data_IF_964275163163
#
_entry.id   IF_964275163163
#
_cell.length_a   1.000
_cell.length_b   1.000
_cell.length_c   1.000
_cell.angle_alpha   90.00
_cell.angle_beta   90.00
_cell.angle_gamma   90.00
#
_symmetry.space_group_name_H-M   'P 1'
#
loop_
_entity.id
_entity.type
_entity.pdbx_description
1 polymer ?
#
# COMPACT_ATOMS: atom_id res chain seq x y z
N UNK A 1 9.81 -14.78 0.74
CA UNK A 1 9.01 -13.68 0.92
C UNK A 1 8.87 -13.01 -0.40
N UNK A 2 9.57 -12.76 -1.34
CA UNK A 2 9.50 -12.29 -2.53
C UNK A 2 9.44 -12.38 -4.07
N UNK A 3 8.83 -13.75 -3.93
CA UNK A 3 9.01 -14.63 -5.21
C UNK A 3 7.56 -14.56 -5.64
N UNK A 4 7.68 -14.07 -6.58
CA UNK A 4 6.44 -13.60 -7.19
C UNK A 4 5.61 -15.01 -8.19
N UNK A 5 6.15 -15.61 -9.01
CA UNK A 5 6.45 -17.12 -9.24
C UNK A 5 5.62 -18.28 -8.02
N UNK A 6 6.35 -18.33 -7.22
CA UNK A 6 5.73 -18.96 -6.31
C UNK A 6 4.88 -18.60 -5.36
N UNK A 7 4.55 -17.51 -5.17
CA UNK A 7 3.17 -17.22 -4.12
C UNK A 7 1.71 -17.04 -5.26
N UNK A 8 2.10 -16.52 -6.83
CA UNK A 8 1.17 -17.35 -7.78
C UNK A 8 0.86 -18.65 -7.97
N UNK A 9 1.82 -19.55 -7.50
CA UNK A 9 1.38 -20.72 -7.90
C UNK A 9 0.73 -21.17 -6.41
N UNK A 10 0.83 -20.82 -5.45
CA UNK A 10 0.31 -21.25 -4.39
C UNK A 10 -0.71 -20.70 -3.89
N UNK A 11 -0.99 -19.65 -4.39
CA UNK A 11 -2.71 -18.56 -4.64
C UNK A 11 -3.17 -19.69 -5.06
N UNK A 12 -3.21 -20.24 -6.55
CA UNK A 12 -4.22 -21.45 -7.68
C UNK A 12 -4.04 -22.65 -7.26
N UNK A 13 -2.85 -23.40 -6.43
CA UNK A 13 -2.95 -24.53 -5.96
C UNK A 13 -4.00 -24.65 -4.86
N UNK A 14 -4.14 -23.78 -4.22
CA UNK A 14 -4.60 -23.53 -2.74
C UNK A 14 -6.37 -23.51 -3.14
N UNK A 15 -6.60 -22.68 -4.25
CA UNK A 15 -7.63 -22.90 -4.56
C UNK A 15 -8.40 -23.64 -5.40
N UNK A 16 -7.45 -24.44 -5.93
CA UNK A 16 -7.56 -25.34 -7.63
C UNK A 16 -8.85 -26.40 -7.22
N UNK A 17 -9.55 -26.77 -6.37
CA UNK A 17 -10.84 -27.30 -6.31
C UNK A 17 -12.31 -25.96 -5.69
N UNK A 18 -12.12 -24.91 -5.98
CA UNK A 18 -12.46 -23.81 -5.59
C UNK A 18 -12.56 -23.41 -4.40
N UNK A 19 -12.76 -22.09 -4.08
CA UNK A 19 -13.20 -20.87 -3.05
C UNK A 19 -12.19 -19.70 -4.12
N UNK A 20 -12.27 -18.70 -2.74
CA UNK A 20 -11.42 -17.58 -2.98
C UNK A 20 -10.69 -17.13 -2.31
N UNK A 21 -9.39 -17.12 -2.63
CA UNK A 21 -8.00 -17.06 -1.98
C UNK A 21 -7.49 -15.16 -1.95
N UNK A 22 -7.41 -14.79 -1.38
CA UNK A 22 -6.70 -12.81 -0.96
C UNK A 22 -5.22 -13.42 -0.58
N UNK A 23 -4.09 -12.40 -1.71
CA UNK A 23 -2.72 -12.46 -1.45
C UNK A 23 -2.86 -10.78 -1.41
N UNK A 24 -2.17 -11.07 0.42
CA UNK A 24 -1.95 -9.60 0.69
C UNK A 24 -0.46 -9.07 0.67
N UNK A 25 0.37 -8.65 -0.23
CA UNK A 25 1.41 -7.97 -0.20
C UNK A 25 1.85 -6.75 0.48
N UNK A 26 2.86 -5.92 0.49
CA UNK A 26 3.41 -4.94 1.47
C UNK A 26 3.45 -3.76 0.24
N UNK A 27 3.80 -4.13 -1.18
CA UNK A 27 3.98 -3.07 -1.76
C UNK A 27 3.34 -3.63 -3.36
N UNK A 28 2.82 -2.58 -4.01
CA UNK A 28 2.11 -2.26 -5.15
C UNK A 28 2.97 -3.34 -6.39
N UNK A 29 4.28 -2.91 -6.56
CA UNK A 29 5.58 -3.83 -7.35
C UNK A 29 5.22 -4.83 -7.41
N UNK A 30 5.14 -5.02 -5.62
CA UNK A 30 5.15 -7.20 -5.38
C UNK A 30 3.55 -7.42 -6.13
N UNK A 31 2.38 -6.50 -5.75
CA UNK A 31 1.14 -6.88 -5.92
C UNK A 31 0.98 -7.26 -7.89
N UNK A 32 1.62 -6.13 -8.13
CA UNK A 32 1.71 -6.19 -9.85
C UNK A 32 2.33 -7.22 -10.40
N UNK A 33 3.97 -7.62 -9.92
CA UNK A 33 4.43 -8.99 -10.02
C UNK A 33 3.44 -10.16 -9.99
N UNK A 34 2.75 -10.53 -8.62
CA UNK A 34 2.31 -12.15 -8.80
C UNK A 34 0.77 -11.64 -9.71
N UNK A 35 0.23 -10.78 -9.81
CA UNK A 35 -0.79 -10.54 -11.16
C UNK A 35 -0.04 -10.82 -12.70
N UNK A 36 0.98 -10.89 -12.73
CA UNK A 36 1.82 -11.13 -14.38
C UNK A 36 1.69 -12.51 -14.12
N UNK A 37 2.37 -13.30 -12.94
CA UNK A 37 2.60 -14.62 -13.07
C UNK A 37 1.13 -15.35 -13.19
N UNK A 38 0.34 -14.64 -12.06
CA UNK A 38 -0.98 -15.38 -12.34
C UNK A 38 -1.90 -15.08 -14.10
N UNK A 39 -1.62 -14.37 -14.75
CA UNK A 39 -1.96 -14.28 -16.32
C UNK A 39 -1.36 -15.23 -17.15
N UNK A 40 -0.35 -15.74 -16.53
CA UNK A 40 0.46 -17.12 -17.78
C UNK A 40 0.65 -18.01 -16.71
N UNK A 41 0.19 -18.20 -15.60
CA UNK A 41 -0.81 -19.48 -14.94
C UNK A 41 -2.10 -19.61 -15.25
N UNK A 42 -2.58 -20.86 -16.15
CA UNK A 42 -3.74 -21.72 -16.23
C UNK A 42 -4.30 -21.04 -14.36
N UNK A 43 -5.24 -20.20 -13.70
CA UNK A 43 -5.82 -20.64 -12.63
C UNK A 43 -7.05 -20.95 -12.77
N UNK A 44 -7.65 -21.52 -13.80
CA UNK A 44 -8.70 -21.84 -14.05
C UNK A 44 -10.41 -21.42 -13.52
N UNK A 45 -10.16 -19.91 -12.95
CA UNK A 45 -10.72 -18.95 -12.19
C UNK A 45 -10.13 -17.36 -12.29
N UNK A 46 -10.99 -16.72 -11.56
CA UNK A 46 -10.65 -15.41 -12.00
C UNK A 46 -10.26 -14.68 -11.22
N UNK A 47 -8.93 -13.63 -11.69
CA UNK A 47 -8.17 -13.60 -10.56
C UNK A 47 -8.32 -11.57 -10.47
N UNK A 48 -7.70 -11.00 -9.61
CA UNK A 48 -8.19 -9.34 -9.60
C UNK A 48 -6.91 -8.79 -8.74
N UNK A 49 -6.80 -7.49 -9.31
CA UNK A 49 -5.82 -6.70 -8.69
C UNK A 49 -6.62 -5.59 -8.01
N UNK A 50 -6.10 -5.16 -6.60
CA UNK A 50 -6.55 -4.06 -6.17
C UNK A 50 -5.81 -3.55 -5.33
N UNK A 51 -5.22 -2.32 -5.37
CA UNK A 51 -3.98 -1.15 -4.53
C UNK A 51 -4.34 0.57 -4.68
N UNK A 52 -3.74 1.08 -3.87
CA UNK A 52 -3.86 2.50 -4.17
C UNK A 52 -3.51 2.96 -4.81
N UNK A 53 -2.51 2.60 -6.20
CA UNK A 53 -2.04 3.02 -7.61
C UNK A 53 -2.75 2.96 -8.61
N UNK A 54 -3.96 3.33 -8.49
CA UNK A 54 -5.16 3.25 -9.62
C UNK A 54 -5.62 5.01 -9.68
N UNK A 55 -5.82 5.20 -10.78
CA UNK A 55 -6.80 6.54 -11.14
C UNK A 55 -8.54 6.55 -9.74
N UNK A 56 -8.34 8.02 -9.11
CA UNK A 56 -10.15 7.37 -8.51
C UNK A 56 -10.90 6.63 -9.03
N UNK A 57 -11.17 7.39 -10.41
CA UNK A 57 -12.22 6.54 -11.35
C UNK A 57 -12.25 4.83 -11.12
N UNK A 58 -11.02 4.50 -11.38
CA UNK A 58 -10.93 3.19 -11.60
C UNK A 58 -10.74 2.56 -10.11
N UNK A 59 -9.95 2.97 -9.24
CA UNK A 59 -10.09 2.62 -7.53
C UNK A 59 -12.08 2.29 -7.34
N UNK A 60 -12.61 3.17 -7.71
CA UNK A 60 -13.73 3.26 -7.46
C UNK A 60 -14.59 1.71 -8.20
N UNK A 61 -14.88 2.15 -9.55
CA UNK A 61 -15.11 0.81 -9.65
C UNK A 61 -14.58 -0.55 -9.41
N UNK A 62 -12.95 -0.81 -8.91
CA UNK A 62 -12.21 -1.82 -8.72
C UNK A 62 -12.85 -2.10 -7.22
N UNK A 63 -13.33 -0.74 -6.30
CA UNK A 63 -13.56 -1.30 -5.38
C UNK A 63 -15.42 -2.05 -5.02
N UNK A 64 -16.14 -1.40 -5.29
CA UNK A 64 -17.43 -1.63 -5.82
C UNK A 64 -17.62 -3.28 -6.74
N UNK A 65 -16.67 -3.56 -7.88
CA UNK A 65 -16.93 -5.08 -8.04
C UNK A 65 -15.77 -6.27 -6.91
N UNK A 66 -14.64 -5.68 -6.06
CA UNK A 66 -13.97 -6.85 -5.61
C UNK A 66 -15.45 -6.96 -3.98
N UNK A 67 -16.35 -5.63 -3.68
CA UNK A 67 -17.08 -5.68 -2.88
C UNK A 67 -18.35 -6.48 -3.00
N UNK A 68 -18.61 -5.95 -4.81
CA UNK A 68 -19.54 -7.03 -4.93
C UNK A 68 -19.40 -8.54 -5.22
N UNK A 69 -18.07 -9.40 -5.27
CA UNK A 69 -17.88 -10.40 -5.63
C UNK A 69 -17.23 -11.28 -3.98
N UNK A 70 -16.81 -10.60 -2.95
CA UNK A 70 -16.46 -11.07 -1.46
C UNK A 70 -16.82 -10.32 -1.14
N UNK A 71 -17.77 -9.41 -0.87
CA UNK A 71 -18.36 -8.84 0.01
C UNK A 71 -19.83 -9.56 0.86
N UNK A 72 -20.28 -9.46 1.80
CA UNK A 72 -21.84 -10.22 2.32
C UNK A 72 -22.76 -10.30 1.68
N UNK A 73 -23.26 -9.58 0.95
CA UNK A 73 -23.84 -9.49 -0.22
C UNK A 73 -23.92 -10.45 -1.96
N UNK A 74 -22.93 -10.88 -1.85
CA UNK A 74 -22.10 -11.66 -3.13
C UNK A 74 -23.25 -12.55 -2.53
N UNK A 75 -22.61 -13.60 -1.39
CA UNK A 75 -23.40 -14.85 -1.13
C UNK A 75 -24.88 -15.21 -1.68
N UNK A 76 -25.60 -14.07 -1.08
CA UNK A 76 -27.02 -13.97 -1.07
C UNK A 76 -27.38 -13.97 -2.80
N UNK A 77 -27.22 -13.29 -3.28
CA UNK A 77 -27.04 -13.23 -4.79
C UNK A 77 -26.28 -13.89 -5.82
N UNK A 78 -25.79 -14.97 -5.34
CA UNK A 78 -25.17 -15.92 -6.07
C UNK A 78 -24.07 -15.27 -6.97
N UNK A 79 -23.44 -14.07 -6.68
CA UNK A 79 -22.40 -13.58 -7.15
C UNK A 79 -20.79 -13.71 -6.59
N UNK A 80 -20.35 -14.50 -5.91
CA UNK A 80 -19.66 -14.62 -5.02
C UNK A 80 -19.13 -15.71 -6.12
N UNK A 81 -17.81 -15.58 -6.63
CA UNK A 81 -17.24 -16.42 -7.58
C UNK A 81 -16.87 -18.00 -7.25
N UNK A 82 -17.02 -19.41 -7.72
CA UNK A 82 -16.62 -20.06 -7.26
C UNK A 82 -15.02 -20.49 -7.42
N UNK A 83 -14.08 -20.25 -7.91
CA UNK A 83 -12.51 -20.35 -8.13
C UNK A 83 -12.15 -18.49 -8.08
N UNK A 84 -11.61 -17.83 -7.12
CA UNK A 84 -10.65 -16.61 -7.58
C UNK A 84 -9.74 -16.37 -6.28
N UNK A 85 -8.70 -15.34 -7.09
CA UNK A 85 -7.65 -14.90 -6.47
C UNK A 85 -8.08 -13.27 -6.71
N UNK A 86 -8.17 -12.94 -5.00
CA UNK A 86 -7.73 -11.26 -5.45
C UNK A 86 -6.21 -11.23 -4.72
N UNK A 87 -5.45 -10.51 -5.60
CA UNK A 87 -4.16 -9.73 -5.21
C UNK A 87 -4.05 -8.52 -4.82
N UNK A 88 -3.78 -7.97 -3.43
CA UNK A 88 -4.07 -6.79 -3.11
C UNK A 88 -2.90 -6.11 -1.80
N UNK A 89 -2.75 -4.99 -1.52
CA UNK A 89 -2.20 -4.12 -0.65
C UNK A 89 -2.93 -3.83 0.25
N UNK A 90 -2.59 -3.20 1.22
CA UNK A 90 -3.24 -2.93 2.65
C UNK A 90 -4.60 -1.94 2.59
N UNK A 91 -4.68 -1.59 1.14
CA UNK A 91 -6.07 -1.15 1.06
C UNK A 91 -7.25 -1.90 1.46
N UNK A 92 -6.87 -3.15 1.68
CA UNK A 92 -7.84 -4.33 1.90
C UNK A 92 -8.56 -4.00 3.59
N UNK A 93 -7.22 -3.71 3.89
CA UNK A 93 -7.61 -3.58 5.51
C UNK A 93 -8.05 -2.97 6.30
N UNK A 94 -8.47 -1.32 5.32
CA UNK A 94 -9.11 -0.01 5.22
C UNK A 94 -10.58 -0.64 5.48
N UNK A 95 -11.74 -0.40 6.03
CA UNK A 95 -13.19 -0.17 5.92
C UNK A 95 -13.83 -1.00 4.43
N UNK A 96 -12.99 -2.25 4.29
CA UNK A 96 -13.40 -3.45 2.95
C UNK A 96 -14.55 -4.30 4.11
N UNK A 97 -15.61 -4.29 3.75
CA UNK A 97 -16.66 -6.01 4.47
C UNK A 97 -16.30 -6.98 3.54
N UNK A 98 -15.29 -7.44 3.13
CA UNK A 98 -14.26 -9.12 2.30
C UNK A 98 -14.88 -10.12 3.23
N UNK A 99 -15.08 -11.06 2.26
CA UNK A 99 -15.10 -12.53 3.19
C UNK A 99 -14.19 -13.60 2.47
N UNK A 100 -12.74 -14.02 3.10
CA UNK A 100 -11.91 -15.37 1.81
C UNK A 100 -12.10 -16.59 2.24
N UNK A 101 -11.88 -17.50 1.79
CA UNK A 101 -11.64 -19.03 2.40
C UNK A 101 -10.29 -18.96 2.55
N UNK A 102 -9.56 -18.21 1.90
CA UNK A 102 -8.28 -19.37 2.33
C UNK A 102 -7.05 -17.44 2.27
N UNK A 103 -5.97 -17.34 2.91
CA UNK A 103 -5.53 -15.98 2.41
C UNK A 103 -4.08 -16.32 2.64
N UNK A 104 -3.04 -15.56 1.70
CA UNK A 104 -1.26 -15.43 1.69
C UNK A 104 -0.94 -14.25 2.08
N UNK A 105 -0.16 -14.15 3.19
CA UNK A 105 -0.05 -12.79 3.57
C UNK A 105 1.60 -12.58 3.43
N UNK A 106 2.42 -11.84 2.85
CA UNK A 106 3.62 -11.03 2.68
C UNK A 106 3.41 -10.75 4.82
N UNK A 107 5.08 -11.28 5.26
CA UNK A 107 5.12 -11.00 6.79
C UNK A 107 4.81 -8.91 7.09
N UNK A 108 3.92 -8.86 7.88
CA UNK A 108 3.69 -8.27 8.66
C UNK A 108 4.04 -8.04 9.85
N UNK A 109 3.95 -6.79 10.50
CA UNK A 109 3.79 -6.68 11.78
C UNK A 109 2.59 -7.65 12.69
N UNK A 110 2.43 -7.88 13.61
CA UNK A 110 1.59 -9.25 14.10
C UNK A 110 0.23 -8.70 14.20
N UNK A 111 -0.08 -7.44 14.88
CA UNK A 111 -1.23 -6.42 14.82
C UNK A 111 -1.49 -6.48 13.39
N UNK A 112 -0.95 -6.53 12.11
CA UNK A 112 -1.62 -6.41 10.95
C UNK A 112 -1.77 -7.62 10.72
N UNK A 113 -1.43 -8.31 10.98
CA UNK A 113 -1.61 -9.84 10.26
C UNK A 113 -3.00 -10.55 11.05
N UNK A 114 -3.34 -9.79 12.07
CA UNK A 114 -4.34 -10.37 12.85
C UNK A 114 -5.43 -9.60 12.03
N UNK A 115 -5.38 -8.36 12.06
CA UNK A 115 -6.06 -7.64 11.37
C UNK A 115 -6.79 -8.09 9.82
N UNK A 116 -5.73 -8.55 8.98
CA UNK A 116 -6.25 -9.11 7.89
C UNK A 116 -6.70 -10.87 7.99
N UNK A 117 -6.67 -11.52 9.58
CA UNK A 117 -7.49 -12.49 9.71
C UNK A 117 -9.22 -12.11 9.82
N UNK A 118 -9.26 -10.97 10.10
CA UNK A 118 -10.44 -10.62 9.98
C UNK A 118 -11.36 -10.95 8.84
N UNK A 119 -11.20 -10.82 8.07
CA UNK A 119 -11.31 -11.20 6.08
C UNK A 119 -11.31 -12.36 6.26
N UNK A 120 -11.00 -13.20 6.68
CA UNK A 120 -11.13 -14.60 6.78
C UNK A 120 -12.27 -15.47 7.28
N UNK A 121 -13.11 -16.09 6.59
CA UNK A 121 -14.32 -16.62 6.95
C UNK A 121 -15.46 -15.30 7.79
N UNK A 122 -15.44 -14.71 7.25
CA UNK A 122 -15.63 -12.83 8.01
C UNK A 122 -16.84 -13.21 8.01
N UNK A 123 -17.79 -13.92 7.50
CA UNK A 123 -19.38 -14.32 7.29
C UNK A 123 -19.82 -16.11 7.17
N UNK A 124 -19.25 -16.15 8.44
CA UNK A 124 -19.68 -17.75 8.52
C UNK A 124 -21.33 -17.80 8.73
N UNK A 125 -21.68 -17.00 9.52
CA UNK A 125 -23.95 -17.50 9.39
C UNK A 125 -24.28 -17.63 8.66
N UNK A 126 -23.63 -17.22 6.95
CA UNK A 126 -24.37 -16.89 5.68
C UNK A 126 -23.93 -18.29 5.19
N UNK A 127 -23.57 -19.59 5.28
CA UNK A 127 -23.22 -20.52 4.52
C UNK A 127 -22.16 -20.90 3.39
N UNK A 128 -21.74 -19.78 3.15
CA UNK A 128 -20.15 -19.79 2.12
C UNK A 128 -19.72 -20.95 1.66
N UNK A 129 -19.83 -21.92 1.17
CA UNK A 129 -19.46 -22.97 0.41
C UNK A 129 -17.94 -22.34 0.53
N UNK A 130 -17.32 -23.10 1.39
CA UNK A 130 -15.73 -22.97 1.41
C UNK A 130 -14.88 -24.27 0.93
N UNK A 131 -15.13 -25.33 -0.13
CA UNK A 131 -14.45 -26.08 -1.20
C UNK A 131 -13.50 -26.95 -0.32
N UNK A 132 -13.66 -27.30 1.17
CA UNK A 132 -12.74 -28.20 1.79
C UNK A 132 -11.87 -27.70 2.33
N UNK A 133 -11.71 -26.39 2.34
CA UNK A 133 -10.57 -25.01 2.34
C UNK A 133 -10.57 -25.10 4.03
N UNK A 134 -9.46 -25.04 4.77
CA UNK A 134 -9.86 -24.56 6.16
C UNK A 134 -9.56 -23.16 6.22
N UNK A 135 -9.86 -22.98 7.66
CA UNK A 135 -9.58 -21.46 7.81
C UNK A 135 -7.68 -20.46 8.12
N UNK A 136 -7.49 -20.43 6.98
CA UNK A 136 -5.82 -20.61 7.37
C UNK A 136 -5.38 -19.58 7.10
N UNK A 137 -4.40 -18.68 7.51
CA UNK A 137 -3.16 -17.48 7.00
C UNK A 137 -2.23 -18.46 6.78
N UNK A 138 -1.66 -18.55 5.23
CA UNK A 138 -0.44 -18.56 5.03
C UNK A 138 0.69 -17.05 4.61
N UNK A 139 1.93 -17.63 5.88
CA UNK A 139 2.83 -16.13 6.12
C UNK A 139 3.72 -16.49 5.09
N UNK A 140 4.19 -15.63 3.76
CA UNK A 140 5.60 -15.50 2.52
C UNK A 140 6.25 -15.09 3.57
N UNK A 141 7.24 -16.18 4.60
CA UNK A 141 8.65 -15.65 5.36
C UNK A 141 9.81 -15.81 4.66
N UNK A 142 10.76 -14.55 4.86
CA UNK A 142 11.99 -14.93 4.36
C UNK A 142 12.91 -15.71 4.92
N UNK A 143 13.95 -15.72 4.33
CA UNK A 143 14.99 -16.89 4.12
C UNK A 143 15.09 -16.95 6.08
N UNK A 144 15.09 -17.97 6.52
CA UNK A 144 15.24 -17.99 8.56
C UNK A 144 16.46 -17.74 8.67
N UNK A 145 17.92 -18.27 7.86
CA UNK A 145 19.41 -18.24 8.23
C UNK A 145 20.01 -16.88 8.37
N UNK A 146 19.20 -15.93 7.68
CA UNK A 146 19.46 -14.86 7.13
C UNK A 146 18.41 -14.27 7.14
N UNK A 147 17.00 -13.60 7.73
CA UNK A 147 16.29 -12.98 7.32
C UNK A 147 16.54 -11.60 7.08
N UNK A 148 16.39 -11.27 5.45
CA UNK A 148 16.47 -10.19 4.53
C UNK A 148 14.55 -9.44 4.42
N UNK A 149 14.28 -8.59 5.21
CA UNK A 149 13.14 -8.05 4.41
C UNK A 149 12.63 -7.28 3.43
N UNK A 150 13.96 -7.03 2.97
CA UNK A 150 13.69 -6.22 1.29
C UNK A 150 12.92 -4.84 1.64
N UNK A 151 12.12 -4.64 0.87
CA UNK A 151 11.25 -4.11 0.86
C UNK A 151 10.20 -3.65 1.84
N UNK A 152 9.67 -4.58 2.54
CA UNK A 152 8.89 -4.86 3.89
C UNK A 152 9.60 -4.58 5.33
N UNK A 153 11.15 -4.59 5.32
CA UNK A 153 11.38 -3.64 5.97
C UNK A 153 11.81 -2.39 6.34
N UNK A 154 11.36 -1.95 4.83
CA UNK A 154 11.43 -0.40 4.94
C UNK A 154 10.03 0.32 5.16
N UNK A 155 9.25 -0.72 4.69
CA UNK A 155 7.70 -0.45 5.29
C UNK A 155 7.12 -0.06 6.66
N UNK A 156 7.72 -1.31 7.51
CA UNK A 156 7.56 -1.65 8.74
C UNK A 156 8.39 -1.35 10.04
N UNK A 157 9.68 -1.25 9.36
CA UNK A 157 10.37 -1.67 10.23
C UNK A 157 11.23 -3.15 10.59
N UNK A 158 12.63 -3.70 10.81
CA UNK A 158 12.70 -4.59 10.81
C UNK A 158 12.51 -5.17 12.11
N UNK A 159 12.74 -4.32 13.45
CA UNK A 159 12.38 -5.10 14.39
C UNK A 159 11.07 -5.87 14.99
N UNK A 160 10.22 -5.20 13.88
CA UNK A 160 8.48 -5.28 14.30
C UNK A 160 8.67 -6.75 13.34
N UNK A 161 9.27 -6.66 12.47
CA UNK A 161 9.40 -7.85 11.66
C UNK A 161 9.86 -8.81 12.22
N UNK A 162 11.13 -8.97 12.74
CA UNK A 162 11.53 -9.67 13.38
C UNK A 162 10.72 -10.03 14.63
N UNK A 163 10.44 -9.62 15.44
CA UNK A 163 9.41 -9.90 16.96
C UNK A 163 8.34 -10.65 16.19
N UNK A 164 7.95 -10.37 15.07
CA UNK A 164 6.44 -11.21 14.40
C UNK A 164 6.96 -12.63 14.14
N UNK A 165 8.20 -12.84 13.98
CA UNK A 165 8.63 -13.98 13.25
C UNK A 165 8.71 -14.64 14.46
N UNK A 166 9.59 -13.90 15.75
CA UNK A 166 9.66 -14.92 16.73
C UNK A 166 8.40 -15.26 17.38
N UNK A 167 7.28 -14.59 17.51
CA UNK A 167 5.98 -14.96 18.15
C UNK A 167 5.41 -15.99 17.18
N UNK A 168 4.97 -16.06 15.76
CA UNK A 168 4.62 -17.01 15.17
C UNK A 168 5.46 -18.39 14.89
N UNK A 169 6.56 -18.33 15.15
CA UNK A 169 7.67 -19.41 15.16
C UNK A 169 7.10 -21.06 16.11
N UNK A 170 6.65 -21.54 15.32
CA UNK A 170 6.01 -22.94 15.94
C UNK A 170 4.47 -23.07 16.48
N UNK A 171 3.63 -21.52 16.27
CA UNK A 171 2.47 -21.34 16.26
C UNK A 171 1.82 -22.26 15.17
N UNK A 172 1.58 -23.10 15.20
CA UNK A 172 0.32 -23.79 14.26
C UNK A 172 -1.16 -23.03 13.60
N UNK A 173 -1.81 -22.27 15.45
CA UNK A 173 -2.96 -22.00 15.52
C UNK A 173 -3.33 -20.60 16.33
N UNK A 174 -4.13 -20.30 15.86
CA UNK A 174 -4.67 -18.82 16.73
C UNK A 174 -5.99 -18.85 16.95
N UNK A 175 -6.50 -18.60 18.73
CA UNK A 175 -7.77 -18.89 18.83
C UNK A 175 -7.86 -16.99 19.01
N UNK A 176 -9.16 -16.65 18.18
CA UNK A 176 -9.21 -14.99 18.35
C UNK A 176 -10.84 -14.70 19.15
N UNK A 177 -11.01 -14.39 19.76
CA UNK A 177 -10.02 -13.07 19.99
C UNK A 177 -8.94 -13.09 21.26
N UNK A 178 -8.95 -13.80 21.64
CA UNK A 178 -8.21 -14.76 23.12
C UNK A 178 -7.07 -15.04 23.04
N UNK A 179 -6.22 -14.75 21.60
CA UNK A 179 -5.16 -14.79 21.89
C UNK A 179 -4.48 -13.10 20.66
N UNK A 180 -5.83 -12.46 20.90
CA UNK A 180 -5.50 -11.39 20.12
C UNK A 180 -4.55 -9.78 21.05
N UNK A 181 -4.81 -9.97 22.13
CA UNK A 181 -4.07 -9.54 22.98
C UNK A 181 -2.58 -10.00 23.46
N UNK A 182 -2.27 -11.01 23.84
CA UNK A 182 -1.56 -11.23 23.98
C UNK A 182 -0.31 -11.48 23.29
N UNK A 183 -0.91 -11.81 21.86
CA UNK A 183 0.34 -11.90 20.48
C UNK A 183 0.95 -10.45 20.31
N UNK A 184 0.12 -9.11 20.03
CA UNK A 184 0.35 -7.97 20.08
C UNK A 184 1.44 -7.11 21.48
N UNK A 185 0.88 -7.96 22.95
CA UNK A 185 1.96 -7.52 23.90
C UNK A 185 3.14 -8.07 23.94
N UNK A 186 3.25 -9.39 23.59
CA UNK A 186 4.46 -10.43 23.10
C UNK A 186 5.47 -9.72 21.97
N UNK A 187 4.69 -8.69 21.12
CA UNK A 187 5.75 -8.48 19.72
C UNK A 187 5.98 -6.74 19.97
N UNK A 188 5.20 -5.83 20.87
CA UNK A 188 5.00 -4.70 21.22
C UNK A 188 5.87 -4.16 22.75
N UNK A 189 5.74 -5.12 23.57
CA UNK A 189 6.14 -5.45 24.56
C UNK A 189 7.93 -5.02 25.41
N UNK A 190 8.41 -4.48 26.39
CA UNK A 190 9.68 -4.47 26.83
C UNK A 190 10.57 -5.75 26.43
N UNK A 191 9.76 -6.73 27.05
CA UNK A 191 10.38 -8.17 26.82
C UNK A 191 11.09 -8.60 25.45
N UNK A 192 12.38 -9.22 25.44
CA UNK A 192 12.96 -9.77 24.36
C UNK A 192 12.31 -10.98 24.24
N UNK A 193 12.16 -11.01 22.59
CA UNK A 193 11.66 -12.30 22.35
C UNK A 193 12.82 -13.05 21.52
N UNK A 194 13.54 -14.13 22.74
CA UNK A 194 14.34 -14.82 21.68
C UNK A 194 14.04 -16.08 21.77
N UNK A 195 14.31 -17.01 20.59
CA UNK A 195 13.97 -18.12 20.21
C UNK A 195 15.13 -18.68 19.22
N UNK A 196 14.74 -19.73 18.48
CA UNK A 196 15.62 -20.87 17.41
C UNK A 196 16.20 -20.02 16.50
N UNK A 197 15.39 -19.39 15.85
CA UNK A 197 15.96 -18.57 14.74
C UNK A 197 15.79 -16.79 14.90
N UNK A 198 15.85 -16.28 16.00
CA UNK A 198 16.24 -15.22 16.34
C UNK A 198 17.11 -14.72 17.57
N UNK A 199 18.42 -14.65 17.11
CA UNK A 199 19.47 -14.02 18.54
C UNK A 199 19.29 -13.05 19.17
N UNK A 200 19.74 -12.98 19.92
CA UNK A 200 19.66 -11.77 21.41
C UNK A 200 20.16 -10.29 20.58
N UNK A 201 21.25 -11.08 19.38
CA UNK A 201 22.25 -10.03 19.14
C UNK A 201 21.35 -9.42 18.27
N UNK A 202 20.45 -9.89 17.18
CA UNK A 202 20.33 -9.37 15.88
C UNK A 202 18.86 -8.39 16.37
N UNK A 203 18.12 -9.40 17.51
CA UNK A 203 16.97 -8.23 17.63
C UNK A 203 17.24 -7.11 18.62
N UNK A 204 18.76 -7.26 19.77
CA UNK A 204 18.52 -5.82 19.90
C UNK A 204 19.47 -5.04 18.98
N UNK A 205 20.52 -5.31 17.99
CA UNK A 205 20.80 -4.17 16.51
C UNK A 205 19.15 -3.77 16.65
N UNK A 206 18.27 -4.28 16.17
CA UNK A 206 16.96 -4.02 15.31
C UNK A 206 16.43 -2.88 15.96
N UNK A 207 16.04 -3.52 17.52
CA UNK A 207 15.56 -2.58 18.51
C UNK A 207 16.04 -0.82 18.82
N UNK A 208 17.66 -1.17 19.24
CA UNK A 208 18.49 -0.62 19.36
C UNK A 208 18.35 0.94 17.63
N UNK A 209 17.98 0.41 16.62
CA UNK A 209 17.90 1.05 15.51
C UNK A 209 16.37 2.14 15.37
N UNK A 210 15.52 1.05 16.11
CA UNK A 210 14.42 1.76 16.09
C UNK A 210 14.29 3.12 17.04
N UNK A 211 15.03 2.43 18.03
CA UNK A 211 15.06 4.03 18.89
C UNK A 211 15.53 4.75 18.58
N UNK A 212 17.01 4.85 18.04
CA UNK A 212 17.21 5.62 17.31
C UNK A 212 16.39 6.55 16.40
N UNK A 213 15.94 5.87 15.88
CA UNK A 213 14.64 6.52 14.46
C UNK A 213 13.80 7.14 15.62
N UNK A 214 13.28 6.50 16.40
CA UNK A 214 12.38 7.51 17.46
C UNK A 214 13.13 8.18 17.90
N UNK A 215 13.86 8.66 18.35
CA UNK A 215 14.82 9.88 18.74
C UNK A 215 15.17 10.79 17.97
N UNK A 216 15.54 10.62 16.96
CA UNK A 216 15.65 11.36 15.63
C UNK A 216 14.04 12.34 15.41
N UNK A 217 13.14 11.51 15.27
CA UNK A 217 11.76 11.25 14.48
C UNK A 217 11.51 12.67 15.71
N UNK A 218 11.41 12.19 17.38
CA UNK A 218 10.96 13.21 18.30
C UNK A 218 12.06 13.99 18.01
N UNK A 219 13.06 14.68 18.15
CA UNK A 219 13.52 15.79 17.68
C UNK A 219 13.45 16.48 16.89
N UNK A 220 12.89 15.88 15.53
CA UNK A 220 12.43 16.72 14.38
C UNK A 220 11.36 17.36 14.22
N UNK A 221 10.30 16.26 15.49
CA UNK A 221 8.93 16.53 16.01
C UNK A 221 9.32 17.95 16.59
N UNK A 222 9.77 18.57 17.56
CA UNK A 222 9.93 19.62 18.59
C UNK A 222 9.50 20.94 17.11
N UNK A 223 10.29 20.70 16.45
CA UNK A 223 10.16 22.20 15.18
C UNK A 223 8.71 21.59 14.77
N UNK A 224 7.77 20.58 14.68
CA UNK A 224 6.31 20.25 13.80
C UNK A 224 5.00 20.86 14.82
N UNK A 225 5.10 20.42 15.96
CA UNK A 225 4.57 19.87 17.30
C UNK A 225 3.76 21.24 17.29
N UNK A 226 2.25 21.40 17.90
CA UNK A 226 2.01 22.29 18.06
C UNK A 226 2.37 22.11 19.91
N UNK A 227 2.47 23.10 20.17
CA UNK A 227 3.41 23.36 21.97
C UNK A 227 2.30 22.53 22.23
N UNK A 228 2.57 21.92 23.87
CA UNK A 228 1.46 21.59 24.61
C UNK A 228 0.74 22.88 25.39
N UNK A 229 -0.63 22.60 25.94
CA UNK A 229 -1.52 23.28 26.49
C UNK A 229 -0.67 23.79 27.71
N UNK A 230 -1.39 24.80 27.78
CA UNK A 230 -0.25 25.98 29.54
C UNK A 230 -1.19 25.34 30.29
N UNK A 231 -1.13 24.89 31.04
CA UNK A 231 -1.94 24.78 32.59
C UNK A 231 -2.21 26.12 33.01
N UNK A 232 -0.92 26.99 33.15
CA UNK A 232 -1.01 28.64 33.58
C UNK A 232 -1.76 29.80 32.64
N UNK A 233 -1.61 29.51 31.36
CA UNK A 233 -1.95 30.93 30.36
C UNK A 233 -3.03 29.95 29.20
N UNK A 234 -4.27 30.53 29.55
CA UNK A 234 -5.07 30.26 27.79
C UNK A 234 -4.84 31.77 26.73
N UNK A 235 -3.90 31.21 26.45
CA UNK A 235 -3.41 32.00 25.20
C UNK A 235 -3.21 31.15 23.71
N UNK A 236 -3.62 31.50 22.71
CA UNK A 236 -2.81 30.68 21.24
C UNK A 236 -1.37 30.96 21.63
N UNK A 237 -1.07 29.73 21.78
CA UNK A 237 0.78 29.10 21.28
C UNK A 237 0.94 30.71 20.76
N UNK A 238 2.38 30.94 21.14
CA UNK A 238 3.22 31.93 20.32
C UNK A 238 4.09 30.83 19.58
N UNK A 239 3.73 30.29 18.29
CA UNK A 239 4.35 29.47 17.10
C UNK A 239 5.41 30.26 16.75
N UNK A 240 6.78 30.23 17.09
CA UNK A 240 7.73 31.01 16.32
C UNK A 240 7.88 30.59 15.21
N UNK A 241 7.47 31.40 13.65
CA UNK A 241 7.53 30.94 12.41
C UNK A 241 8.71 31.33 12.02
N UNK A 242 9.72 31.34 12.82
CA UNK A 242 11.10 31.47 11.80
C UNK A 242 11.74 30.39 10.56
N UNK A 243 10.28 30.60 9.49
CA UNK A 243 10.85 30.07 8.14
C UNK A 243 9.71 30.41 7.66
N UNK A 244 9.90 31.96 6.50
CA UNK A 244 9.26 32.54 5.63
C UNK A 244 8.28 31.80 5.09
N UNK A 245 6.99 31.85 5.21
CA UNK A 245 5.72 31.49 4.61
C UNK A 245 6.81 31.37 3.07
N UNK A 246 7.27 31.59 2.56
CA UNK A 246 7.69 31.63 0.97
C UNK A 246 8.33 30.79 0.39
N UNK A 247 8.83 29.65 1.60
CA UNK A 247 9.12 28.52 0.84
C UNK A 247 8.14 27.63 0.50
N UNK A 248 8.34 26.57 -0.74
CA UNK A 248 7.43 25.73 -1.06
C UNK A 248 7.76 24.23 -0.47
N UNK A 249 8.80 24.40 0.54
CA UNK A 249 9.22 23.37 1.06
C UNK A 249 8.56 22.45 2.27
N UNK A 250 7.93 24.12 2.75
CA UNK A 250 7.14 23.69 4.35
C UNK A 250 6.48 22.83 4.48
N UNK A 251 5.57 22.62 3.20
CA UNK A 251 4.33 22.14 3.29
C UNK A 251 4.37 20.59 3.03
N UNK A 252 5.14 20.20 1.86
CA UNK A 252 5.78 18.83 1.68
C UNK A 252 6.60 18.11 3.24
N UNK A 253 7.49 19.21 3.73
CA UNK A 253 7.45 18.34 5.04
C UNK A 253 6.86 18.44 6.26
N UNK A 254 6.03 19.03 6.31
CA UNK A 254 5.13 19.05 7.19
C UNK A 254 3.86 17.37 7.03
N UNK A 255 3.73 17.23 5.91
CA UNK A 255 3.10 15.60 5.59
C UNK A 255 3.63 14.42 5.59
N UNK A 256 5.12 14.56 5.08
CA UNK A 256 5.81 14.10 4.93
C UNK A 256 6.79 13.18 6.24
N UNK A 257 6.70 14.11 7.40
CA UNK A 257 7.38 13.75 8.55
C UNK A 257 7.26 13.14 9.77
N UNK A 258 5.64 12.59 9.95
CA UNK A 258 4.33 11.70 10.55
C UNK A 258 5.32 10.35 10.57
N UNK A 259 5.42 9.83 9.57
CA UNK A 259 6.07 9.29 8.93
C UNK A 259 7.42 8.70 7.83
N UNK A 260 9.10 8.51 8.07
CA UNK A 260 9.83 8.66 7.50
C UNK A 260 9.81 7.73 6.16
N UNK A 261 9.07 7.37 5.44
CA UNK A 261 8.97 6.32 4.46
C UNK A 261 8.06 6.65 3.58
N UNK A 262 8.38 7.50 2.61
CA UNK A 262 8.60 7.26 1.33
C UNK A 262 7.03 8.41 0.66
N UNK A 263 7.96 9.78 0.32
CA UNK A 263 7.37 10.60 -0.31
C UNK A 263 6.90 10.49 -0.93
N UNK A 264 5.11 10.49 -1.48
CA UNK A 264 4.57 10.21 -2.65
C UNK A 264 3.93 11.54 -2.66
N UNK A 265 3.46 11.62 -3.80
CA UNK A 265 3.14 12.85 -4.94
C UNK A 265 1.68 12.84 -5.33
N UNK A 266 0.71 13.67 -5.40
CA UNK A 266 -0.23 13.32 -5.85
C UNK A 266 -0.01 14.27 -7.40
N UNK A 267 -0.67 13.31 -8.87
CA UNK A 267 -0.61 13.73 -9.64
C UNK A 267 -1.90 13.43 -10.40
N UNK A 268 -2.00 14.69 -11.30
CA UNK A 268 -3.58 14.03 -12.91
C UNK A 268 -2.51 13.79 -13.70
N UNK A 269 -3.17 12.18 -14.33
CA UNK A 269 -2.97 12.11 -15.43
C UNK A 269 -3.90 12.44 -16.49
N UNK A 270 -3.90 13.44 -17.22
CA UNK A 270 -5.17 13.70 -18.48
C UNK A 270 -4.13 13.35 -19.50
N UNK A 271 -5.71 13.48 -20.59
CA UNK A 271 -5.35 13.29 -21.73
C UNK A 271 -6.32 13.83 -22.55
N UNK A 272 -7.56 13.95 -21.87
CA UNK A 272 -8.63 15.00 -22.59
C UNK A 272 -7.88 16.32 -22.31
N UNK A 273 -7.99 16.70 -23.90
CA UNK A 273 -7.11 18.51 -24.07
C UNK A 273 -8.18 19.44 -23.43
N UNK A 274 -9.59 19.91 -23.33
CA UNK A 274 -10.43 19.95 -22.64
C UNK A 274 -10.04 20.17 -20.98
N UNK A 275 -9.32 19.41 -20.37
CA UNK A 275 -9.09 19.24 -19.13
C UNK A 275 -7.41 19.83 -18.92
N UNK A 276 -7.08 19.36 -19.82
CA UNK A 276 -5.79 20.42 -19.90
C UNK A 276 -5.68 21.71 -19.52
N UNK A 277 -6.48 22.59 -20.77
CA UNK A 277 -6.68 24.00 -21.22
C UNK A 277 -7.56 24.65 -19.42
N UNK A 278 -8.25 23.45 -19.12
CA UNK A 278 -8.66 23.89 -17.32
C UNK A 278 -7.64 23.66 -16.26
N UNK A 279 -6.89 22.84 -15.96
CA UNK A 279 -5.68 23.31 -14.98
C UNK A 279 -4.47 24.09 -15.03
N UNK A 280 -4.76 25.26 -16.82
CA UNK A 280 -3.50 25.83 -17.05
C UNK A 280 -4.57 27.41 -16.27
N UNK A 281 -5.84 27.32 -16.09
CA UNK A 281 -6.47 28.69 -15.86
C UNK A 281 -6.47 28.82 -14.43
N UNK A 282 -6.28 30.09 -13.63
CA UNK A 282 -5.82 31.09 -12.99
C UNK A 282 -6.88 30.68 -11.75
N UNK A 283 -8.20 30.60 -12.44
CA UNK A 283 -9.22 30.38 -11.17
C UNK A 283 -9.94 28.65 -11.55
N UNK A 284 -10.65 28.23 -10.50
CA UNK A 284 -11.17 26.77 -9.80
C UNK A 284 -12.30 26.84 -11.24
N UNK A 285 -12.20 25.47 -11.62
CA UNK A 285 -13.34 25.44 -12.65
C UNK A 285 -14.93 25.36 -12.09
N UNK A 286 -15.75 24.98 -12.81
CA UNK A 286 -17.01 24.29 -12.06
C UNK A 286 -17.13 22.77 -10.91
N UNK A 287 -17.88 22.79 -10.36
CA UNK A 287 -17.62 21.85 -9.74
C UNK A 287 -17.78 20.66 -10.28
N UNK A 288 -18.80 19.99 -11.61
CA UNK A 288 -19.12 19.03 -12.15
C UNK A 288 -17.36 18.76 -12.57
N UNK A 289 -16.63 19.56 -13.52
CA UNK A 289 -15.21 19.51 -14.09
C UNK A 289 -14.20 19.46 -12.72
N UNK A 290 -14.02 19.87 -12.29
CA UNK A 290 -13.43 20.04 -10.32
C UNK A 290 -13.41 18.45 -10.20
N UNK A 291 -14.77 17.94 -10.28
CA UNK A 291 -14.97 16.57 -9.75
C UNK A 291 -14.30 15.71 -11.30
N UNK A 292 -15.00 15.71 -11.89
CA UNK A 292 -14.16 15.13 -13.13
C UNK A 292 -12.91 14.46 -13.19
N UNK A 293 -12.27 15.88 -13.29
CA UNK A 293 -10.47 16.51 -13.67
C UNK A 293 -10.09 15.70 -12.24
N UNK A 294 -10.29 15.30 -10.40
CA UNK A 294 -9.69 15.01 -9.78
C UNK A 294 -10.05 13.36 -9.69
N UNK A 295 -11.43 12.86 -10.72
CA UNK A 295 -11.07 11.15 -10.84
C UNK A 295 -10.07 10.61 -11.71
N UNK A 296 -9.31 11.69 -12.04
CA UNK A 296 -7.93 11.10 -12.70
C UNK A 296 -6.97 11.31 -11.93
N UNK A 297 -7.13 11.68 -10.54
CA UNK A 297 -5.80 11.54 -9.21
C UNK A 297 -5.39 10.18 -9.19
N UNK A 298 -4.06 10.04 -8.76
CA UNK A 298 -3.48 9.20 -8.62
C UNK A 298 -2.22 9.85 -7.48
N UNK A 299 -1.81 8.87 -6.23
CA UNK A 299 -0.56 9.26 -5.98
C UNK A 299 0.54 7.92 -6.16
N UNK A 300 1.51 8.75 -6.84
CA UNK A 300 3.03 7.77 -7.12
C UNK A 300 4.07 8.01 -6.24
N UNK A 301 5.10 7.09 -6.36
CA UNK A 301 6.59 7.67 -5.50
C UNK A 301 7.06 9.26 -5.87
N UNK A 302 7.51 9.97 -5.39
CA UNK A 302 7.70 11.36 -5.27
C UNK A 302 8.92 11.05 -6.51
N UNK A 303 9.81 10.17 -6.29
CA UNK A 303 11.15 9.72 -6.80
C UNK A 303 10.84 9.60 -8.17
N UNK A 304 9.78 9.58 -8.83
CA UNK A 304 9.29 8.74 -10.07
C UNK A 304 10.01 10.80 -11.00
N UNK A 305 9.28 11.43 -10.15
CA UNK A 305 9.31 12.84 -11.08
C UNK A 305 10.74 13.69 -10.58
N UNK A 306 11.78 13.08 -10.01
CA UNK A 306 12.51 13.84 -9.38
C UNK A 306 13.58 14.15 -10.81
N UNK A 307 14.31 15.31 -11.22
CA UNK A 307 15.21 14.97 -11.86
C UNK A 307 14.94 14.83 -12.94
N UNK A 308 13.47 14.84 -13.46
CA UNK A 308 13.39 14.21 -14.75
C UNK A 308 12.63 14.95 -16.04
N UNK A 309 13.37 15.30 -17.33
CA UNK A 309 12.76 15.55 -18.37
C UNK A 309 12.31 14.52 -19.60
N UNK A 310 10.83 15.46 -20.04
CA UNK A 310 9.79 14.26 -21.41
C UNK A 310 11.11 14.63 -22.29
N UNK A 311 11.05 13.09 -22.89
CA UNK A 311 11.40 12.42 -24.23
C UNK A 311 10.23 13.79 -25.40
N UNK A 312 10.82 13.61 -26.52
CA UNK A 312 10.21 14.43 -27.81
C UNK A 312 9.13 13.93 -27.75
N UNK A 313 8.02 14.98 -28.03
CA UNK A 313 6.43 14.13 -28.13
C UNK A 313 5.69 14.19 -27.32
N UNK A 314 6.20 14.35 -25.56
CA UNK A 314 5.42 14.29 -24.50
C UNK A 314 5.95 15.71 -23.76
N UNK A 315 4.92 16.37 -23.43
CA UNK A 315 5.00 17.38 -22.40
C UNK A 315 5.48 17.16 -21.15
N UNK A 316 6.07 18.17 -20.67
CA UNK A 316 6.99 18.28 -19.47
C UNK A 316 5.77 18.46 -18.62
N UNK A 317 5.74 17.46 -17.64
CA UNK A 317 5.06 17.64 -16.24
C UNK A 317 5.14 18.93 -15.98
N UNK A 318 3.88 19.09 -15.08
CA UNK A 318 3.74 21.34 -14.59
C UNK A 318 3.29 20.82 -12.78
N UNK A 319 3.26 21.84 -11.93
CA UNK A 319 2.67 22.02 -10.76
C UNK A 319 1.80 22.47 -11.14
N UNK A 320 0.53 22.08 -10.68
CA UNK A 320 -0.90 22.82 -10.89
C UNK A 320 -0.73 24.48 -9.76
N UNK A 321 -2.14 24.98 -10.92
CA UNK A 321 -2.07 26.09 -10.28
C UNK A 321 -2.75 26.30 -8.93
N UNK A 322 -2.82 27.48 -8.23
CA UNK A 322 -2.86 27.75 -6.85
C UNK A 322 -4.33 27.25 -6.09
N UNK A 323 -4.81 27.06 -6.97
CA UNK A 323 -6.57 26.08 -6.75
C UNK A 323 -6.01 24.14 -6.58
N UNK A 324 -5.18 24.07 -7.28
CA UNK A 324 -4.74 22.48 -7.40
C UNK A 324 -3.12 22.58 -6.24
N UNK A 325 -3.16 22.79 -5.54
CA UNK A 325 -1.93 23.35 -4.64
C UNK A 325 -0.93 21.70 -4.64
N UNK A 326 -0.06 21.31 -4.41
CA UNK A 326 0.86 19.56 -4.52
C UNK A 326 0.11 18.89 -5.10
N UNK A 327 -0.79 19.13 -6.61
CA UNK A 327 -0.78 17.98 -7.29
C UNK A 327 0.49 18.67 -8.92
N UNK A 328 0.63 17.38 -9.25
CA UNK A 328 1.64 17.44 -10.34
C UNK A 328 0.60 16.86 -11.65
N UNK A 329 0.87 17.90 -12.73
CA UNK A 329 0.15 17.35 -13.86
C UNK A 329 0.33 16.62 -14.91
N UNK A 330 0.40 15.51 -15.15
CA UNK A 330 1.25 14.77 -16.44
C UNK A 330 0.21 14.32 -17.26
N UNK A 331 0.39 15.75 -18.47
CA UNK A 331 -0.25 15.01 -19.89
C UNK A 331 0.08 13.91 -20.50
N UNK A 332 -1.03 13.32 -20.68
CA UNK A 332 -0.43 11.41 -20.97
C UNK A 332 -1.15 11.17 -22.48
N UNK A 333 -0.11 10.72 -23.36
CA UNK A 333 -0.70 10.24 -24.58
C UNK A 333 -0.68 8.46 -24.25
N UNK A 334 -1.90 8.56 -25.05
CA UNK A 334 -2.65 6.80 -24.54
C UNK A 334 -2.39 6.30 -23.13
N UNK A 335 -2.59 7.14 -22.38
CA UNK A 335 -2.16 6.70 -20.97
C UNK A 335 -1.19 6.69 -20.42
N UNK A 336 0.10 7.05 -21.24
CA UNK A 336 1.48 6.88 -20.71
C UNK A 336 2.33 8.25 -21.11
N UNK A 337 3.27 8.51 -20.50
CA UNK A 337 4.14 9.59 -20.47
C UNK A 337 5.35 8.97 -20.32
N UNK A 338 6.49 9.78 -21.48
CA UNK A 338 7.83 9.11 -21.53
C UNK A 338 8.90 10.39 -21.30
N UNK A 339 9.67 9.82 -20.46
CA UNK A 339 11.09 10.63 -19.95
C UNK A 339 12.14 10.13 -20.17
N UNK A 340 13.32 10.93 -19.33
CA UNK A 340 14.92 11.08 -19.22
C UNK A 340 15.08 11.02 -17.43
N UNK A 341 15.78 9.93 -16.87
CA UNK A 341 15.96 10.42 -15.56
C UNK A 341 17.36 9.70 -15.75
N UNK A 342 18.55 10.48 -15.40
CA UNK A 342 19.42 9.81 -14.97
C UNK A 342 20.29 9.58 -15.60
N UNK A 343 20.00 10.12 -17.18
CA UNK A 343 20.44 9.95 -18.16
C UNK A 343 19.83 8.61 -19.16
N UNK A 344 18.46 8.09 -18.71
CA UNK A 344 18.16 6.66 -18.97
C UNK A 344 16.51 6.71 -18.63
N UNK A 345 16.20 6.45 -20.01
CA UNK A 345 14.83 6.61 -20.64
C UNK A 345 13.85 5.67 -19.96
N UNK A 346 12.71 6.25 -19.46
CA UNK A 346 11.82 5.44 -18.92
C UNK A 346 10.23 6.05 -19.29
N UNK A 347 9.49 5.29 -18.95
CA UNK A 347 7.66 5.32 -19.26
C UNK A 347 6.94 4.97 -17.90
N UNK A 348 6.16 5.90 -17.50
CA UNK A 348 4.86 5.74 -16.98
C UNK A 348 3.62 5.60 -17.56
N UNK A 349 3.15 4.56 -17.13
CA UNK A 349 2.31 4.38 -18.46
C UNK A 349 1.16 3.88 -16.69
N UNK A 350 -0.51 4.25 -17.07
CA UNK A 350 -1.71 4.28 -16.53
C UNK A 350 -2.56 3.02 -17.09
N UNK A 351 -2.29 1.48 -16.82
CA UNK A 351 -2.26 0.73 -17.32
C UNK A 351 -4.09 0.51 -16.89
N UNK A 352 -5.01 0.08 -17.08
CA UNK A 352 -6.60 -0.12 -16.80
C UNK A 352 -6.21 -1.54 -15.82
N UNK A 353 -5.32 -2.07 -15.90
CA UNK A 353 -5.41 -3.66 -15.00
C UNK A 353 -4.39 -3.66 -13.71
N UNK A 354 -3.16 -3.58 -14.10
CA UNK A 354 -1.73 -2.75 -13.30
C UNK A 354 -2.33 -1.53 -12.76
N UNK A 355 -2.71 -0.31 -12.76
CA UNK A 355 -2.67 0.66 -12.45
C UNK A 355 -1.33 1.32 -12.61
N UNK A 356 -0.86 2.61 -12.36
CA UNK A 356 0.05 3.07 -12.65
C UNK A 356 1.58 2.55 -12.50
N UNK A 357 2.34 2.80 -13.37
CA UNK A 357 3.69 1.37 -13.39
C UNK A 357 4.88 2.90 -13.83
N UNK A 358 5.91 2.52 -13.56
CA UNK A 358 7.20 2.85 -14.24
C UNK A 358 7.75 2.03 -14.89
N UNK A 359 7.89 1.71 -16.05
CA UNK A 359 8.93 0.97 -16.60
C UNK A 359 10.20 1.28 -16.94
N UNK A 360 11.42 1.13 -16.31
CA UNK A 360 12.52 1.58 -17.22
C UNK A 360 13.34 0.30 -18.05
N UNK A 361 14.44 1.02 -19.04
CA UNK A 361 15.00 0.60 -19.94
C UNK A 361 13.43 0.31 -20.87
N UNK A 362 13.35 1.73 -21.60
CA UNK A 362 13.10 2.52 -22.99
C UNK A 362 14.14 1.94 -23.92
N UNK A 363 14.60 0.61 -24.52
CA UNK A 363 15.92 0.39 -25.45
C UNK A 363 15.67 1.24 -26.70
N UNK A 364 16.07 2.13 -26.85
CA UNK A 364 16.37 3.18 -28.14
C UNK A 364 16.65 2.15 -28.90
#
# INVERSE_FOLDING_TARGET
MDDAEYTAKRAVDLVKDGGCACVLLNTVKQAQAVVRQLKEIDCGGEHYLFHARFPAYRRCELEEQVVGLFGKEAVKKGKRPQRAVLVATQVVEQSLDLDFDVMISQLAPIDLLLQRCGRLWRHKEIGTPRYGLEEALHVLMPEMQNPKFGRSGYVYGEAALLRTIAVIEGCEQFSLPVDFRPLIDACYGDECVINSIISEREQTIADEERQRKKEIDAGKAVDILIPAPSSRVFSLAEIDHTKDESDESTTSYFSASTRLGRATCSVLMIEDPRLIEVVHCKKAPRRDVLKELFMHKVDIPAYWLKDTIATNGFEQFFEGEKWLRQTTIIPTISGRWQGIRDGKGFEIVCDPVMGVEMNEDLSE
#
